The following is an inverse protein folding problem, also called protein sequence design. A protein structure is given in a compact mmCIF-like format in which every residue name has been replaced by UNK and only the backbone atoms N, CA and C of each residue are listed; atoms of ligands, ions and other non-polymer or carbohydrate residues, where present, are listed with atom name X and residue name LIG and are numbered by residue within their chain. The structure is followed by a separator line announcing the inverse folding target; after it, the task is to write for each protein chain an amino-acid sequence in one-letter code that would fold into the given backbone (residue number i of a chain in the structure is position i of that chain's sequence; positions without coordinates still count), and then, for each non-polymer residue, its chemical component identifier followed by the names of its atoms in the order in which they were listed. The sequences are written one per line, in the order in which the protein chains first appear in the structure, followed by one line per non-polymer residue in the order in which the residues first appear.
data_IF_083804230027
#
_entry.id   IF_083804230027
#
_cell.length_a   1.000
_cell.length_b   1.000
_cell.length_c   1.000
_cell.angle_alpha   90.00
_cell.angle_beta   90.00
_cell.angle_gamma   90.00
#
_symmetry.space_group_name_H-M   'P 1'
#
loop_
_entity.id
_entity.type
_entity.pdbx_description
1 polymer ?
#
# COMPACT_ATOMS: atom_id res chain seq x y z
N UNK A 1 8.73 -11.41 10.47
CA UNK A 1 7.38 -12.13 10.63
C UNK A 1 6.69 -10.73 10.82
N UNK A 2 5.50 -10.65 10.39
CA UNK A 2 4.50 -9.67 10.42
C UNK A 2 3.35 -10.53 10.91
N UNK A 3 2.23 -9.67 11.42
CA UNK A 3 1.29 -10.05 12.23
C UNK A 3 0.06 -9.13 10.79
N UNK A 4 -0.85 -9.35 10.33
CA UNK A 4 -1.58 -9.01 9.29
C UNK A 4 -3.36 -9.03 10.07
N UNK A 5 -3.76 -7.78 10.05
CA UNK A 5 -5.22 -7.92 10.63
C UNK A 5 -5.88 -7.08 9.41
N UNK A 6 -7.75 -7.23 9.80
CA UNK A 6 -8.59 -6.21 8.90
C UNK A 6 -8.89 -5.41 9.84
N UNK A 7 -8.68 -4.08 9.88
CA UNK A 7 -9.32 -3.10 10.67
C UNK A 7 -10.81 -2.60 10.16
N UNK A 8 -11.03 -2.92 8.90
CA UNK A 8 -12.27 -2.47 8.71
C UNK A 8 -12.89 -3.57 7.55
N UNK A 9 -14.14 -3.08 6.92
CA UNK A 9 -14.94 -3.84 6.40
C UNK A 9 -13.70 -3.67 5.09
N UNK A 10 -13.79 -4.92 3.61
CA UNK A 10 -13.17 -4.59 2.75
C UNK A 10 -14.36 -3.79 1.41
N UNK A 11 -13.26 -3.19 0.64
CA UNK A 11 -13.92 -2.75 -0.96
C UNK A 11 -14.52 -4.29 -2.00
N UNK A 12 -13.90 -4.86 -1.89
CA UNK A 12 -14.57 -6.57 -3.04
C UNK A 12 -15.03 -7.14 -2.30
N UNK A 13 -15.62 -7.62 -1.43
CA UNK A 13 -16.48 -8.01 -0.76
C UNK A 13 -18.27 -7.35 -0.72
N UNK A 14 -19.27 -7.76 -0.30
CA UNK A 14 -20.51 -7.31 -0.78
C UNK A 14 -20.75 -6.38 0.72
N UNK A 15 -20.51 -7.01 2.23
CA UNK A 15 -20.06 -6.06 3.22
C UNK A 15 -19.82 -4.08 3.07
N UNK A 16 -20.16 -3.83 3.91
CA UNK A 16 -20.08 -2.26 3.98
C UNK A 16 -18.63 -2.16 4.65
N UNK A 17 -18.25 -1.40 4.25
CA UNK A 17 -16.61 -0.74 4.49
C UNK A 17 -16.36 -0.40 6.18
N UNK A 18 -17.28 0.36 6.75
CA UNK A 18 -17.85 0.19 8.14
C UNK A 18 -16.94 0.91 9.06
N UNK A 19 -16.91 1.37 10.10
CA UNK A 19 -16.32 1.40 11.47
C UNK A 19 -15.13 0.48 11.73
N UNK A 20 -14.14 1.14 12.25
CA UNK A 20 -13.08 -0.20 13.07
C UNK A 20 -13.62 -1.42 13.76
N UNK A 21 -13.16 -2.42 13.18
CA UNK A 21 -13.65 -3.51 13.35
C UNK A 21 -13.21 -4.13 15.18
N UNK A 22 -12.01 -3.09 15.55
CA UNK A 22 -11.20 -3.67 16.55
C UNK A 22 -11.67 -2.23 17.61
N UNK A 23 -11.77 -2.79 19.25
CA UNK A 23 -11.87 -1.40 19.89
C UNK A 23 -10.30 -0.64 19.81
N UNK A 24 -10.29 0.33 20.21
CA UNK A 24 -8.63 1.04 20.88
C UNK A 24 -7.70 0.01 21.65
N UNK A 25 -8.59 -0.83 22.58
CA UNK A 25 -7.37 -1.56 23.56
C UNK A 25 -6.78 -2.78 22.60
N UNK A 26 -7.81 -3.59 22.00
CA UNK A 26 -7.55 -4.61 21.75
C UNK A 26 -6.63 -4.00 20.55
N UNK A 27 -6.59 -3.14 19.19
CA UNK A 27 -5.84 -2.66 18.69
C UNK A 27 -4.36 -2.35 19.08
N UNK A 28 -4.34 -1.59 20.22
CA UNK A 28 -2.81 -1.90 21.40
C UNK A 28 -2.28 -2.88 22.02
N UNK A 29 -3.25 -3.85 21.97
CA UNK A 29 -3.09 -5.06 23.00
C UNK A 29 -2.13 -5.66 21.54
N UNK A 30 -2.51 -6.31 20.43
CA UNK A 30 -2.04 -6.32 19.04
C UNK A 30 -0.84 -5.65 18.96
N UNK A 31 -0.46 -4.32 18.69
CA UNK A 31 0.85 -4.07 18.85
C UNK A 31 1.65 -4.57 19.81
N UNK A 32 1.23 -4.24 20.74
CA UNK A 32 1.78 -4.45 22.28
C UNK A 32 2.71 -6.07 21.96
N UNK A 33 1.75 -6.54 22.07
CA UNK A 33 2.28 -8.02 21.86
C UNK A 33 2.71 -8.39 20.42
N UNK A 34 2.81 -8.08 19.25
CA UNK A 34 3.51 -8.31 18.02
C UNK A 34 5.38 -7.50 18.10
N UNK A 35 5.24 -6.20 18.60
CA UNK A 35 6.46 -5.23 19.34
C UNK A 35 7.22 -5.92 19.83
N UNK A 36 6.60 -6.59 21.20
CA UNK A 36 7.37 -7.05 21.99
C UNK A 36 8.09 -8.22 21.54
N UNK A 37 7.82 -9.06 20.82
CA UNK A 37 8.49 -10.01 19.57
C UNK A 37 9.29 -9.74 18.51
N UNK A 38 9.68 -8.52 18.13
CA UNK A 38 10.21 -7.88 17.51
C UNK A 38 9.85 -8.20 15.58
N UNK A 39 8.43 -8.34 16.06
CA UNK A 39 7.25 -8.22 14.73
C UNK A 39 6.79 -6.81 14.22
N UNK A 40 6.10 -7.32 13.54
CA UNK A 40 5.33 -5.71 13.00
C UNK A 40 4.39 -5.87 12.49
N UNK A 41 3.33 -5.11 12.52
CA UNK A 41 1.76 -5.37 12.27
C UNK A 41 1.28 -4.28 11.00
N UNK A 42 0.84 -5.14 10.10
CA UNK A 42 0.12 -4.33 8.53
C UNK A 42 -1.58 -4.34 8.94
N UNK A 43 -2.39 -3.24 8.90
CA UNK A 43 -3.50 -3.52 9.07
C UNK A 43 -4.34 -2.91 7.37
N UNK A 44 -4.99 -4.22 6.98
CA UNK A 44 -6.16 -3.63 5.84
C UNK A 44 -7.24 -2.43 7.07
N UNK A 45 -7.22 -0.81 6.17
CA UNK A 45 -7.95 -0.08 6.85
C UNK A 45 -8.68 0.61 5.63
N UNK A 46 -9.75 0.62 4.78
CA UNK A 46 -10.19 1.72 4.35
C UNK A 46 -10.72 2.68 4.70
N UNK A 47 -11.63 2.86 6.01
CA UNK A 47 -12.20 3.44 6.64
C UNK A 47 -11.30 4.63 7.34
N UNK A 48 -12.29 6.15 7.45
CA UNK A 48 -11.22 6.99 8.26
C UNK A 48 -11.16 6.29 9.94
N UNK A 49 -12.31 6.05 10.30
CA UNK A 49 -12.13 5.88 11.64
C UNK A 49 -11.35 4.31 12.19
N UNK A 50 -11.31 3.50 11.39
CA UNK A 50 -10.21 2.14 11.55
C UNK A 50 -8.87 2.68 11.13
N UNK A 51 -8.30 3.51 10.18
CA UNK A 51 -7.21 4.34 9.69
C UNK A 51 -6.64 4.89 11.15
N UNK A 52 -7.31 6.26 11.37
CA UNK A 52 -7.26 6.58 12.98
C UNK A 52 -6.72 5.84 14.25
N UNK A 53 -7.94 4.90 14.17
CA UNK A 53 -7.55 3.90 15.42
C UNK A 53 -6.28 3.13 15.50
N UNK A 54 -5.99 2.79 13.98
CA UNK A 54 -4.94 1.96 13.73
C UNK A 54 -3.16 3.10 14.25
N UNK A 55 -3.08 4.42 13.77
CA UNK A 55 -2.35 5.10 13.77
C UNK A 55 -2.24 5.03 15.12
N UNK A 56 -3.01 5.36 15.92
CA UNK A 56 -3.28 6.07 17.27
C UNK A 56 -3.02 4.52 17.98
N UNK A 57 -2.85 3.46 17.81
CA UNK A 57 -2.46 2.02 18.14
C UNK A 57 -0.70 2.00 17.70
N UNK A 58 -0.46 2.59 17.16
CA UNK A 58 0.65 2.57 16.63
C UNK A 58 1.38 0.92 15.25
N UNK A 59 0.00 0.41 14.69
CA UNK A 59 0.55 0.02 13.87
C UNK A 59 1.70 0.50 12.81
N UNK A 60 1.93 -0.62 12.25
CA UNK A 60 3.48 0.18 11.19
C UNK A 60 3.11 0.70 10.06
N UNK A 61 2.49 -0.60 9.44
CA UNK A 61 1.55 0.17 8.30
C UNK A 61 0.34 0.15 7.80
N UNK A 62 0.19 0.78 7.16
CA UNK A 62 -1.65 0.70 6.54
C UNK A 62 -1.48 0.78 5.36
N UNK A 63 -2.12 -0.32 4.95
CA UNK A 63 -2.83 -1.24 3.61
C UNK A 63 -3.94 0.08 3.23
N UNK A 64 -3.82 0.24 1.80
CA UNK A 64 -4.45 0.90 1.22
C UNK A 64 -5.11 1.93 1.98
N UNK A 65 -5.40 2.50 2.52
CA UNK A 65 -6.36 3.95 2.91
C UNK A 65 -6.74 4.44 2.48
N UNK A 66 -8.39 3.78 2.29
CA UNK A 66 -9.08 4.33 1.72
C UNK A 66 -9.70 5.68 1.90
N UNK A 67 -9.75 5.92 2.77
CA UNK A 67 -9.79 7.45 3.31
C UNK A 67 -9.19 8.19 4.24
N UNK A 68 -7.68 8.23 3.87
CA UNK A 68 -6.68 8.90 4.15
C UNK A 68 -6.82 10.29 3.79
N UNK A 69 -6.75 11.06 4.68
CA UNK A 69 -6.25 12.67 4.66
C UNK A 69 -5.31 13.14 4.89
N UNK A 70 -5.14 14.22 4.89
CA UNK A 70 -3.85 15.12 5.10
C UNK A 70 -3.66 15.14 6.17
N UNK A 71 -4.71 15.29 7.53
CA UNK A 71 -4.24 14.79 8.86
C UNK A 71 -3.82 13.38 9.29
N UNK A 72 -3.88 12.77 8.98
CA UNK A 72 -3.68 11.01 9.41
C UNK A 72 -2.77 10.90 8.46
N UNK A 73 -2.10 11.51 7.42
CA UNK A 73 -0.90 11.73 6.36
C UNK A 73 -0.29 12.40 7.85
N UNK A 74 -0.12 13.61 8.23
CA UNK A 74 0.67 14.12 9.09
C UNK A 74 0.88 13.14 10.10
N UNK A 75 0.20 12.56 10.80
CA UNK A 75 -0.02 11.68 11.85
C UNK A 75 1.02 10.15 11.84
N UNK A 76 1.11 9.92 10.34
CA UNK A 76 2.22 8.79 10.08
C UNK A 76 3.17 9.02 10.19
N UNK A 77 3.51 10.21 9.43
CA UNK A 77 4.90 10.61 9.16
C UNK A 77 5.53 11.09 10.53
N UNK A 78 4.59 12.07 11.15
CA UNK A 78 4.88 11.74 13.07
C UNK A 78 5.46 10.28 13.44
N UNK A 79 4.46 9.53 13.50
CA UNK A 79 4.88 8.65 13.81
C UNK A 79 5.85 7.58 13.15
N UNK A 80 6.42 7.68 12.07
CA UNK A 80 7.24 6.99 11.24
C UNK A 80 6.04 5.65 10.75
N UNK A 81 5.45 5.89 10.63
CA UNK A 81 4.46 4.73 9.68
C UNK A 81 4.05 4.73 8.45
N UNK A 82 3.98 3.61 7.83
CA UNK A 82 3.98 3.34 6.19
C UNK A 82 2.63 3.06 5.81
N UNK A 83 3.03 3.92 4.37
CA UNK A 83 1.45 3.46 3.26
C UNK A 83 2.16 2.53 2.20
N UNK A 84 1.04 1.67 2.46
CA UNK A 84 0.89 0.76 1.24
C UNK A 84 0.13 1.18 0.41
N UNK A 85 -0.47 1.47 -0.50
CA UNK A 85 -1.83 2.22 -0.95
C UNK A 85 -2.70 1.17 -1.76
N UNK A 86 -1.80 0.22 -2.83
CA UNK A 86 -2.26 -1.01 -3.53
C UNK A 86 -3.21 -0.25 -4.91
N UNK A 87 -3.12 1.14 -5.65
CA UNK A 87 -3.55 2.58 -6.24
C UNK A 87 -3.72 1.06 -7.57
N UNK A 88 -3.50 -0.08 -7.93
CA UNK A 88 -3.58 -0.31 -8.84
C UNK A 88 -5.12 -1.45 -8.47
N UNK A 89 -5.39 -2.31 -7.72
CA UNK A 89 -6.29 -3.27 -7.46
C UNK A 89 -7.71 -2.46 -7.59
N UNK A 90 -7.79 -1.33 -7.12
CA UNK A 90 -8.98 -0.28 -6.80
C UNK A 90 -9.46 0.29 -7.78
N UNK A 91 -8.25 0.33 -8.86
CA UNK A 91 -8.50 0.67 -10.37
C UNK A 91 -9.07 -0.40 -11.28
N UNK A 92 -8.40 -1.54 -11.10
CA UNK A 92 -8.92 -2.47 -11.67
C UNK A 92 -10.71 -2.77 -11.11
N UNK A 93 -10.69 -2.69 -9.76
CA UNK A 93 -12.10 -3.39 -9.32
C UNK A 93 -13.19 -1.86 -9.55
N UNK A 94 -12.74 -0.60 -9.83
CA UNK A 94 -13.43 0.32 -10.06
C UNK A 94 -13.91 0.14 -11.71
N UNK A 95 -13.20 -0.64 -12.68
CA UNK A 95 -13.24 -1.18 -13.94
C UNK A 95 -14.35 -2.00 -14.01
N UNK A 96 -14.63 -3.16 -13.25
CA UNK A 96 -15.20 -3.77 -13.01
C UNK A 96 -16.97 -4.00 -13.71
N UNK A 97 -17.06 -3.54 -13.96
CA UNK A 97 -18.70 -2.61 -14.60
C UNK A 97 -18.97 -4.05 -15.57
N UNK A 98 -20.01 -4.41 -14.96
CA UNK A 98 -20.52 -6.02 -15.61
C UNK A 98 -20.08 -7.29 -15.35
N UNK A 99 -18.67 -7.09 -14.82
CA UNK A 99 -17.83 -8.40 -14.40
C UNK A 99 -17.76 -8.90 -13.14
N UNK A 100 -18.16 -7.77 -11.91
CA UNK A 100 -18.08 -7.98 -10.96
C UNK A 100 -19.43 -7.25 -9.83
N UNK A 101 -20.05 -7.38 -9.25
CA UNK A 101 -21.26 -6.79 -8.41
C UNK A 101 -20.63 -5.24 -8.54
N UNK A 102 -22.53 -4.11 -8.64
CA UNK A 102 -21.92 -2.96 -9.00
C UNK A 102 -21.82 -2.14 -7.54
N UNK A 103 -21.76 -2.38 -6.19
CA UNK A 103 -21.57 -1.88 -4.91
C UNK A 103 -19.81 -2.43 -4.76
N UNK A 104 -19.78 -3.16 -5.53
CA UNK A 104 -18.19 -3.30 -5.36
C UNK A 104 -17.28 -2.65 -5.83
N UNK A 105 -17.99 -2.04 -7.51
CA UNK A 105 -17.83 -1.03 -8.37
C UNK A 105 -18.06 -0.04 -7.85
N UNK A 106 -18.71 0.40 -7.28
CA UNK A 106 -18.66 1.63 -6.52
C UNK A 106 -18.23 2.02 -5.56
N UNK A 107 -17.99 1.23 -4.15
CA UNK A 107 -17.00 0.91 -3.00
C UNK A 107 -15.19 1.38 -3.64
N UNK A 108 -15.07 0.88 -4.50
CA UNK A 108 -13.38 0.79 -4.97
C UNK A 108 -13.41 2.61 -5.49
N UNK A 109 -14.45 2.54 -6.53
CA UNK A 109 -14.32 4.11 -7.18
C UNK A 109 -13.80 4.98 -6.69
N UNK A 110 -14.68 5.15 -4.97
CA UNK A 110 -14.54 5.94 -3.80
C UNK A 110 -13.48 5.94 -3.34
N UNK A 111 -13.04 4.86 -3.32
CA UNK A 111 -11.16 4.48 -3.07
C UNK A 111 -10.55 5.09 -4.02
N UNK A 112 -10.90 4.54 -5.19
CA UNK A 112 -9.67 5.20 -5.94
C UNK A 112 -9.27 6.75 -6.16
N UNK A 113 -10.64 7.33 -5.70
CA UNK A 113 -10.66 8.91 -5.87
C UNK A 113 -10.25 9.18 -4.91
N UNK A 114 -10.82 9.05 -4.09
CA UNK A 114 -9.79 9.08 -2.52
C UNK A 114 -8.22 9.21 -2.42
N UNK A 115 -7.74 7.71 -2.86
CA UNK A 115 -6.36 7.51 -2.80
C UNK A 115 -5.77 8.84 -3.80
N UNK A 116 -6.08 8.87 -5.12
CA UNK A 116 -5.26 10.04 -6.13
C UNK A 116 -5.28 11.26 -4.96
N UNK A 117 -5.94 11.64 -4.44
CA UNK A 117 -6.11 13.17 -3.71
C UNK A 117 -4.59 12.52 -2.21
N UNK A 118 -5.09 11.18 -1.93
CA UNK A 118 -4.19 11.14 -0.56
C UNK A 118 -2.58 11.05 -1.46
N UNK A 119 -2.48 10.23 -2.34
CA UNK A 119 -1.06 10.12 -2.73
C UNK A 119 -0.25 11.12 -3.37
N UNK A 120 -1.64 11.78 -3.85
CA UNK A 120 -0.39 13.83 -4.33
C UNK A 120 -0.10 14.06 -2.98
N UNK A 121 -1.03 14.07 -1.93
CA UNK A 121 -0.87 14.93 -0.34
C UNK A 121 0.27 14.09 0.34
N UNK A 122 0.68 13.08 0.52
CA UNK A 122 1.57 12.44 0.70
C UNK A 122 2.64 12.42 0.30
N UNK A 123 3.11 12.18 -0.57
CA UNK A 123 4.55 12.84 -1.55
C UNK A 123 4.74 14.54 -1.17
N UNK A 124 3.71 15.53 -1.11
CA UNK A 124 4.50 16.73 -0.30
C UNK A 124 4.19 16.81 0.95
N UNK A 125 3.63 15.94 1.84
CA UNK A 125 3.68 16.02 3.03
C UNK A 125 5.21 15.20 3.49
N UNK A 126 5.45 14.14 2.80
CA UNK A 126 6.87 13.54 3.09
C UNK A 126 6.36 11.89 3.93
N UNK A 127 5.07 11.61 3.93
CA UNK A 127 4.55 10.45 4.49
C UNK A 127 4.86 9.40 3.80
N UNK A 128 6.11 8.14 4.53
CA UNK A 128 6.63 7.07 3.76
C UNK A 128 5.63 6.16 2.66
N UNK A 129 6.06 6.25 1.46
CA UNK A 129 5.08 4.93 0.91
C UNK A 129 6.11 3.90 0.70
N UNK A 130 5.50 2.71 0.49
CA UNK A 130 6.15 1.37 -0.13
C UNK A 130 5.06 0.49 -1.06
N UNK A 131 5.58 0.29 -2.14
CA UNK A 131 4.94 -0.32 -2.82
C UNK A 131 4.19 -1.87 -2.74
N UNK A 132 3.05 -2.22 -2.75
CA UNK A 132 2.48 -3.07 -2.91
C UNK A 132 1.26 -3.62 -3.51
N UNK A 133 1.29 -4.32 -4.63
CA UNK A 133 -0.33 -4.75 -5.11
C UNK A 133 -1.39 -5.19 -5.26
N UNK A 134 -1.17 -6.04 -3.76
CA UNK A 134 -2.45 -6.88 -3.36
C UNK A 134 -3.18 -7.64 -4.80
N UNK A 135 -1.97 -8.16 -5.10
CA UNK A 135 -2.50 -9.14 -6.46
C UNK A 135 -3.21 -9.77 -6.42
N UNK A 136 -4.26 -10.45 -6.54
CA UNK A 136 -4.85 -12.05 -6.60
C UNK A 136 -6.49 -11.38 -6.50
N UNK A 137 -6.67 -9.95 -6.18
CA UNK A 137 -7.95 -9.39 -5.99
C UNK A 137 -9.01 -9.69 -7.48
N UNK A 138 -10.46 -10.00 -7.83
CA UNK A 138 -11.05 -9.67 -8.46
C UNK A 138 -10.69 -8.99 -9.25
N UNK A 139 -10.95 -9.32 -10.56
CA UNK A 139 -10.29 -8.39 -11.93
C UNK A 139 -9.03 -8.00 -11.82
N UNK A 140 -7.94 -8.51 -11.05
CA UNK A 140 -6.96 -7.78 -10.75
C UNK A 140 -5.71 -9.12 -10.85
N UNK A 141 -5.05 -9.27 -11.87
CA UNK A 141 -4.42 -10.76 -12.22
C UNK A 141 -3.53 -11.30 -11.44
N UNK A 142 -2.82 -12.31 -11.97
CA UNK A 142 -2.17 -13.24 -10.83
C UNK A 142 -0.97 -12.61 -10.78
N UNK A 143 0.15 -13.24 -9.65
CA UNK A 143 1.10 -13.04 -9.44
C UNK A 143 2.31 -13.14 -10.71
N UNK A 144 2.73 -12.53 -11.06
CA UNK A 144 3.56 -10.66 -10.46
C UNK A 144 2.66 -9.77 -10.74
N UNK A 145 2.18 -9.09 -10.31
CA UNK A 145 1.55 -7.91 -10.77
C UNK A 145 2.09 -6.25 -9.92
N UNK A 146 2.95 -6.54 -9.97
CA UNK A 146 3.79 -5.34 -8.87
C UNK A 146 3.93 -4.54 -9.47
N UNK A 147 4.58 -4.52 -10.96
CA UNK A 147 4.45 -3.85 -11.89
C UNK A 147 3.72 -2.88 -12.49
N UNK A 148 2.49 -2.89 -12.70
CA UNK A 148 1.10 -2.40 -12.92
C UNK A 148 1.36 -1.55 -11.69
N UNK A 149 1.45 -1.71 -10.54
CA UNK A 149 1.04 -0.74 -9.41
C UNK A 149 2.27 0.49 -9.44
N UNK A 150 3.46 -0.03 -9.54
CA UNK A 150 4.61 0.71 -9.78
C UNK A 150 4.37 2.07 -11.24
N UNK A 151 3.65 1.31 -12.44
CA UNK A 151 3.38 2.17 -13.34
C UNK A 151 2.03 3.32 -12.66
N UNK A 152 1.21 2.77 -12.08
CA UNK A 152 -0.07 3.12 -11.18
C UNK A 152 0.45 4.15 -10.54
N UNK A 153 1.58 4.36 -9.44
CA UNK A 153 2.38 5.28 -8.75
C UNK A 153 3.04 6.05 -9.72
N UNK A 154 3.38 6.34 -10.64
CA UNK A 154 3.71 6.65 -11.48
C UNK A 154 2.46 7.92 -11.91
N UNK A 155 1.75 7.36 -12.63
CA UNK A 155 0.76 8.26 -13.38
C UNK A 155 0.00 8.84 -12.11
N UNK A 156 -0.03 8.76 -10.94
CA UNK A 156 -0.51 9.72 -9.70
C UNK A 156 1.06 10.77 -9.65
N UNK A 157 1.57 10.64 -10.26
CA UNK A 157 2.78 11.82 -10.35
C UNK A 157 3.48 11.73 -9.50
N UNK A 158 4.34 9.89 -9.00
CA UNK A 158 5.71 10.64 -8.43
C UNK A 158 6.89 9.62 -9.52
N UNK A 159 7.51 10.18 -9.15
CA UNK A 159 8.81 10.24 -10.43
C UNK A 159 9.38 9.00 -10.62
N UNK A 160 9.61 8.16 -11.51
CA UNK A 160 10.38 6.64 -11.78
C UNK A 160 11.24 6.34 -10.94
N UNK A 161 12.52 7.54 -10.93
CA UNK A 161 12.94 7.04 -9.46
C UNK A 161 12.84 6.77 -8.18
N UNK A 162 11.54 8.18 -7.87
CA UNK A 162 10.82 7.43 -6.38
C UNK A 162 10.19 5.69 -6.49
N UNK A 163 9.50 5.77 -7.68
CA UNK A 163 8.77 4.80 -7.62
C UNK A 163 9.56 3.17 -7.46
N UNK A 164 10.85 3.11 -8.45
CA UNK A 164 11.57 2.03 -8.15
C UNK A 164 12.55 1.85 -6.27
N UNK A 165 12.30 3.25 -6.14
CA UNK A 165 12.93 3.29 -4.38
C UNK A 165 11.57 2.95 -3.66
N UNK A 166 10.75 3.04 -3.84
CA UNK A 166 9.75 2.61 -2.85
C UNK A 166 9.33 1.21 -3.42
N UNK A 167 9.96 0.24 -4.15
CA UNK A 167 9.77 -1.42 -4.57
C UNK A 167 10.83 -1.77 -4.06
N UNK A 168 11.94 -1.34 -3.66
CA UNK A 168 13.37 -1.73 -3.56
C UNK A 168 13.88 -1.63 -2.51
N UNK A 169 14.49 -0.43 -2.21
CA UNK A 169 15.30 0.18 -0.82
C UNK A 169 14.51 0.15 -0.18
N UNK A 170 13.34 1.32 -0.07
CA UNK A 170 12.31 1.54 0.67
C UNK A 170 11.44 0.07 1.72
N UNK A 171 11.23 -0.87 0.95
CA UNK A 171 10.43 -1.87 1.24
C UNK A 171 11.19 -2.62 1.72
N UNK A 172 12.49 -3.12 1.27
CA UNK A 172 13.81 -3.33 1.99
C UNK A 172 14.06 -3.39 3.64
N UNK A 173 13.78 -1.96 3.73
CA UNK A 173 14.11 -1.00 5.25
C UNK A 173 12.54 -1.49 5.84
N UNK A 174 11.47 -1.44 5.43
CA UNK A 174 10.33 -1.51 6.08
C UNK A 174 10.02 -3.34 6.64
N UNK A 175 10.85 -4.09 5.75
CA UNK A 175 10.64 -5.64 6.15
C UNK A 175 11.57 -5.84 7.12
N UNK A 176 12.85 -4.62 7.19
CA UNK A 176 13.77 -4.97 8.30
C UNK A 176 15.07 -6.21 7.60
N UNK A 177 14.84 -5.95 6.25
CA UNK A 177 16.13 -6.65 5.53
C UNK A 177 16.85 -5.53 4.65
N UNK A 178 18.41 -6.29 5.34
CA UNK A 178 19.55 -4.84 5.44
C UNK A 178 20.64 -5.14 4.41
N UNK A 179 20.24 -6.43 3.42
CA UNK A 179 21.70 -6.84 2.54
C UNK A 179 20.99 -6.93 1.16
N UNK A 180 19.95 -6.45 1.10
CA UNK A 180 18.86 -6.24 -0.92
C UNK A 180 18.61 -4.97 -0.54
N UNK A 181 17.93 -4.43 -1.64
CA UNK A 181 16.49 -3.54 -1.77
C UNK A 181 18.11 -2.10 -2.85
N UNK A 182 19.12 -2.32 -3.10
CA UNK A 182 19.94 -1.66 -3.18
C UNK A 182 20.86 -2.26 -4.55
N UNK A 183 21.98 -2.27 -5.33
CA UNK A 183 23.27 -2.60 -6.14
C UNK A 183 24.56 -1.84 -5.18
N UNK A 184 24.69 -2.60 -4.21
CA UNK A 184 26.38 -2.09 -3.75
C UNK A 184 27.12 -3.41 -3.43
N UNK A 185 28.79 -3.40 -2.86
CA UNK A 185 28.89 -4.05 -2.60
C UNK A 185 28.74 -4.61 -1.37
N UNK A 186 28.60 -6.21 -1.16
CA UNK A 186 28.55 -6.69 -0.23
C UNK A 186 26.81 -7.01 0.42
N UNK A 187 26.38 -6.60 -1.14
CA UNK A 187 24.44 -7.18 -1.05
C UNK A 187 24.55 -8.23 -2.04
N UNK A 188 23.21 -8.74 -1.13
CA UNK A 188 22.56 -9.83 -2.07
C UNK A 188 22.01 -9.10 -3.92
N UNK A 189 22.10 -10.53 -4.83
CA UNK A 189 22.71 -9.72 -6.30
C UNK A 189 21.66 -10.18 -6.94
N UNK A 190 20.19 -9.39 -5.80
CA UNK A 190 18.99 -9.36 -6.15
C UNK A 190 18.76 -8.44 -7.59
N UNK A 191 18.72 -8.84 -9.15
CA UNK A 191 19.46 -7.65 -10.32
C UNK A 191 18.26 -8.41 -10.91
N UNK A 192 17.18 -7.34 -11.76
CA UNK A 192 16.26 -7.35 -13.01
C UNK A 192 17.24 -6.14 -13.62
N UNK A 193 17.35 -7.28 -15.01
CA UNK A 193 18.20 -6.93 -16.33
C UNK A 193 16.77 -6.24 -17.26
N UNK A 194 16.77 -5.17 -18.03
CA UNK A 194 15.58 -4.95 -18.74
C UNK A 194 15.81 -4.53 -19.76
N UNK A 195 15.60 -4.04 -20.78
CA UNK A 195 15.50 -4.15 -22.30
C UNK A 195 15.99 -2.41 -22.86
N UNK A 196 14.55 -1.35 -21.78
CA UNK A 196 15.28 -0.35 -21.87
C UNK A 196 15.15 0.13 -20.34
N UNK A 197 15.18 2.07 -20.74
CA UNK A 197 15.38 2.20 -19.29
C UNK A 197 14.59 2.73 -18.07
N UNK A 198 14.01 1.90 -17.39
CA UNK A 198 12.77 1.96 -16.55
C UNK A 198 12.61 3.52 -15.58
N UNK A 199 14.07 4.56 -15.88
CA UNK A 199 13.82 5.87 -15.11
C UNK A 199 13.19 6.55 -16.58
N UNK A 200 13.27 6.34 -17.51
CA UNK A 200 12.39 6.76 -18.77
C UNK A 200 10.86 6.37 -18.71
N UNK A 201 11.01 5.38 -18.74
CA UNK A 201 9.04 4.77 -18.44
C UNK A 201 9.44 3.31 -17.76
N UNK A 202 8.28 3.37 -17.01
CA UNK A 202 8.09 2.31 -15.80
C UNK A 202 7.90 1.00 -16.21
N UNK A 203 7.21 0.96 -17.72
CA UNK A 203 6.64 0.09 -18.70
C UNK A 203 7.63 -1.04 -19.07
N UNK A 204 8.97 -0.10 -19.40
CA UNK A 204 9.67 -1.47 -19.41
C UNK A 204 9.97 -2.52 -18.16
N UNK A 205 9.54 -2.13 -17.20
CA UNK A 205 9.33 -3.79 -16.32
C UNK A 205 8.15 -4.79 -16.96
N UNK A 206 6.60 -4.12 -17.95
CA UNK A 206 5.83 -4.93 -18.18
C UNK A 206 5.71 -5.67 -19.84
N UNK A 207 7.18 -5.03 -20.46
CA UNK A 207 6.81 -5.38 -21.88
C UNK A 207 7.23 -6.93 -22.36
N UNK A 208 8.40 -6.98 -21.24
CA UNK A 208 9.96 -8.02 -21.17
C UNK A 208 9.87 -8.69 -20.11
N UNK A 209 8.63 -9.41 -19.26
CA UNK A 209 8.64 -10.70 -18.68
C UNK A 209 7.63 -11.69 -18.77
#
# INVERSE_FOLDING_TARGET
HWIKIMASGGAAGLEDVGPCMYSPDELKAITYEAHRLNMKVAAHALSRDAISKCIDAGIDTIEHGGALDEELLHKMKENGQVWVPTLQVYKELARGKGMIADVIVEKASAVEENQKKAFSAAMKIGTKIVAGSDAGSPNFGPHPSIFKELVAMQENGMSAAQVIRCATLAAAEELGVKDRGVLEEGKIADIVVLDANPLVDLHAFTEHL
#
